data_IF_870852846005
#
_entry.id   IF_870852846005
#
_cell.length_a   1.000
_cell.length_b   1.000
_cell.length_c   1.000
_cell.angle_alpha   90.00
_cell.angle_beta   90.00
_cell.angle_gamma   90.00
#
_symmetry.space_group_name_H-M   'P 1'
#
loop_
_entity.id
_entity.type
_entity.pdbx_description
1 polymer ?
#
# COMPACT_ATOMS: atom_id res chain seq x y z
N UNK A 1 3.99 13.92 -14.56
CA UNK A 1 4.58 12.94 -13.36
C UNK A 1 3.15 13.00 -12.36
N UNK A 2 2.80 11.97 -11.78
CA UNK A 2 1.77 11.73 -10.66
C UNK A 2 2.39 12.50 -9.17
N UNK A 3 0.92 12.95 -8.96
CA UNK A 3 1.28 13.60 -7.85
C UNK A 3 1.10 12.67 -6.49
N UNK A 4 1.68 13.27 -5.19
CA UNK A 4 1.91 12.32 -3.90
C UNK A 4 -0.24 11.60 -3.57
N UNK A 5 -0.80 13.07 -4.00
CA UNK A 5 -2.16 12.80 -3.39
C UNK A 5 -3.23 11.79 -4.82
N UNK A 6 -2.58 12.08 -5.61
CA UNK A 6 -2.94 10.92 -7.33
C UNK A 6 -2.20 9.60 -7.07
N UNK A 7 -1.48 9.28 -6.11
CA UNK A 7 -0.69 7.90 -6.14
C UNK A 7 -1.58 7.42 -4.63
N UNK A 8 -1.71 8.35 -3.81
CA UNK A 8 -2.75 7.78 -2.26
C UNK A 8 -4.04 7.49 -2.55
N UNK A 9 -4.76 7.96 -4.11
CA UNK A 9 -5.76 7.85 -4.34
C UNK A 9 -5.99 6.41 -5.34
N UNK A 10 -4.94 6.52 -6.02
CA UNK A 10 -4.66 4.87 -6.83
C UNK A 10 -4.56 3.98 -6.05
N UNK A 11 -3.74 4.13 -5.11
CA UNK A 11 -3.47 2.77 -3.90
C UNK A 11 -5.16 2.62 -3.26
N UNK A 12 -5.40 3.69 -2.62
CA UNK A 12 -7.00 2.98 -1.73
C UNK A 12 -7.86 2.51 -3.00
N UNK A 13 -7.99 3.06 -4.40
CA UNK A 13 -8.96 2.24 -5.73
C UNK A 13 -8.55 0.78 -5.84
N UNK A 14 -7.33 0.76 -5.79
CA UNK A 14 -6.73 -0.97 -6.06
C UNK A 14 -6.97 -1.64 -4.63
N UNK A 15 -6.80 -1.14 -3.66
CA UNK A 15 -7.40 -2.01 -2.27
C UNK A 15 -8.90 -2.14 -2.12
N UNK A 16 -9.68 -1.14 -2.66
CA UNK A 16 -11.15 -1.35 -2.91
C UNK A 16 -11.51 -2.52 -4.23
N UNK A 17 -10.43 -1.87 -5.27
CA UNK A 17 -11.02 -3.35 -6.32
C UNK A 17 -10.28 -4.45 -6.34
N UNK A 18 -9.52 -4.72 -5.43
CA UNK A 18 -9.16 -6.07 -5.08
C UNK A 18 -10.04 -6.46 -4.04
N UNK A 19 -10.63 -6.26 -3.12
CA UNK A 19 -11.50 -6.99 -2.10
C UNK A 19 -13.37 -7.25 -3.38
N UNK A 20 -13.49 -6.05 -3.62
CA UNK A 20 -14.68 -6.45 -4.91
C UNK A 20 -14.27 -8.08 -5.83
N UNK A 21 -13.27 -7.64 -6.20
CA UNK A 21 -12.62 -9.03 -7.01
C UNK A 21 -12.45 -10.21 -6.64
N UNK A 22 -12.36 -10.30 -4.99
CA UNK A 22 -12.10 -11.81 -4.21
C UNK A 22 -13.33 -12.09 -4.12
N UNK A 23 -14.90 -11.24 -4.28
CA UNK A 23 -16.24 -11.76 -3.83
C UNK A 23 -17.00 -11.33 -5.06
N UNK A 24 -16.26 -11.19 -6.23
CA UNK A 24 -17.30 -11.58 -7.62
C UNK A 24 -17.37 -12.48 -8.02
N UNK A 25 -18.91 -12.49 -8.17
CA UNK A 25 -19.42 -13.75 -8.94
C UNK A 25 -19.01 -13.69 -10.91
N UNK A 26 -18.97 -14.76 -11.28
CA UNK A 26 -18.25 -15.01 -12.50
C UNK A 26 -16.35 -14.61 -12.80
N UNK A 27 -15.87 -14.26 -11.86
CA UNK A 27 -14.35 -14.57 -11.28
C UNK A 27 -14.18 -15.63 -11.19
N UNK A 28 -13.08 -16.58 -12.18
CA UNK A 28 -12.12 -17.15 -11.68
C UNK A 28 -12.34 -18.13 -10.15
N UNK A 29 -11.70 -19.01 -9.67
CA UNK A 29 -11.71 -19.06 -7.96
C UNK A 29 -10.19 -18.49 -7.91
N UNK A 30 -8.99 -19.31 -8.96
CA UNK A 30 -8.07 -18.96 -8.32
C UNK A 30 -7.22 -17.38 -8.70
N UNK A 31 -8.72 -16.29 -9.34
CA UNK A 31 -8.17 -15.19 -9.53
C UNK A 31 -8.98 -14.36 -7.86
N UNK A 32 -9.67 -14.95 -7.50
CA UNK A 32 -10.70 -14.40 -6.13
C UNK A 32 -9.88 -14.92 -5.05
N UNK A 33 -9.04 -15.92 -4.95
CA UNK A 33 -7.95 -16.28 -4.36
C UNK A 33 -6.25 -15.42 -4.33
N UNK A 34 -5.96 -15.14 -5.52
CA UNK A 34 -4.78 -14.49 -5.54
C UNK A 34 -5.56 -12.94 -5.09
N UNK A 35 -6.50 -12.26 -5.61
CA UNK A 35 -7.03 -10.74 -5.10
C UNK A 35 -7.30 -11.11 -3.73
N UNK A 36 -7.96 -11.85 -2.84
CA UNK A 36 -8.07 -12.14 -1.86
C UNK A 36 -6.70 -12.07 -0.64
N UNK A 37 -5.87 -12.38 -0.96
CA UNK A 37 -4.81 -12.85 -0.90
C UNK A 37 -3.46 -11.49 -1.13
N UNK A 38 -3.57 -10.84 -1.96
CA UNK A 38 -3.30 -9.32 -2.05
C UNK A 38 -3.86 -8.43 -1.45
N UNK A 39 -4.95 -8.39 -1.49
CA UNK A 39 -5.87 -7.20 -0.74
C UNK A 39 -5.49 -7.33 0.99
N UNK A 40 -5.38 -9.10 1.58
CA UNK A 40 -4.64 -8.91 3.18
C UNK A 40 -3.19 -8.17 3.23
N UNK A 41 -2.48 -8.38 2.46
CA UNK A 41 -1.11 -7.34 2.57
C UNK A 41 -1.45 -6.24 2.35
N UNK A 42 -2.36 -5.45 1.59
CA UNK A 42 -2.48 -4.19 1.21
C UNK A 42 -2.41 -3.22 2.76
N UNK A 43 -1.69 -2.24 2.69
CA UNK A 43 -1.69 -0.93 3.54
C UNK A 43 -3.14 -0.75 4.11
N UNK A 44 -3.35 -0.76 4.88
CA UNK A 44 -4.32 0.02 5.89
C UNK A 44 -4.92 1.68 5.38
N UNK A 45 -5.81 1.67 4.62
CA UNK A 45 -5.83 3.66 4.58
C UNK A 45 -5.57 4.15 5.26
N UNK A 46 -5.58 4.05 6.48
CA UNK A 46 -5.06 5.27 8.02
C UNK A 46 -3.18 5.16 7.20
N UNK A 47 -2.70 4.40 7.32
CA UNK A 47 -1.28 3.86 7.24
C UNK A 47 -0.99 4.69 5.50
N UNK A 48 -1.51 4.58 4.50
CA UNK A 48 -1.71 5.50 3.19
C UNK A 48 -2.06 6.64 3.70
N UNK A 49 -3.07 7.16 4.03
CA UNK A 49 -3.07 8.47 4.48
C UNK A 49 -2.00 9.64 5.29
N UNK A 50 -2.22 8.37 6.41
CA UNK A 50 -0.46 9.19 7.14
C UNK A 50 0.80 9.22 6.55
N UNK A 51 0.93 8.61 5.51
CA UNK A 51 1.82 8.66 4.36
C UNK A 51 1.82 9.97 3.38
N UNK A 52 0.42 9.96 3.09
CA UNK A 52 0.02 11.02 2.16
C UNK A 52 0.44 12.67 2.68
N UNK A 53 0.14 12.70 3.98
CA UNK A 53 0.24 13.67 4.75
C UNK A 53 1.40 13.83 5.16
N UNK A 54 2.38 12.85 5.71
CA UNK A 54 4.13 13.03 5.66
C UNK A 54 4.47 13.62 4.43
N UNK A 55 4.53 12.94 3.13
CA UNK A 55 5.25 13.31 2.06
C UNK A 55 4.15 14.92 1.93
N UNK A 56 3.32 15.42 2.14
CA UNK A 56 2.71 17.22 1.21
C UNK A 56 3.61 17.23 2.54
N UNK A 57 3.91 17.07 3.74
CA UNK A 57 5.04 18.21 4.36
C UNK A 57 6.09 18.40 3.73
N UNK A 58 6.84 17.08 3.87
CA UNK A 58 7.91 16.63 3.53
C UNK A 58 8.73 17.17 1.27
N UNK A 59 8.77 18.48 1.38
CA UNK A 59 9.18 18.93 0.54
C UNK A 59 10.68 18.45 -0.06
N UNK A 60 11.15 17.45 0.79
CA UNK A 60 12.75 16.21 0.40
C UNK A 60 12.28 15.15 -0.23
N UNK A 61 12.72 15.05 -1.80
CA UNK A 61 12.72 14.24 -2.00
C UNK A 61 13.83 12.94 -1.66
N UNK A 62 14.01 12.68 -0.95
CA UNK A 62 15.54 11.44 -0.41
C UNK A 62 14.11 11.26 0.62
N UNK A 63 12.66 11.60 1.60
CA UNK A 63 12.22 10.90 1.87
C UNK A 63 10.97 10.32 1.49
N UNK A 64 11.07 8.87 1.28
CA UNK A 64 10.38 8.31 0.67
C UNK A 64 9.54 7.32 1.80
N UNK A 65 8.26 7.36 2.20
CA UNK A 65 7.54 6.00 3.61
C UNK A 65 7.75 4.78 2.81
N UNK A 66 8.69 4.38 3.18
CA UNK A 66 8.79 2.67 2.89
C UNK A 66 7.82 1.97 3.80
N UNK A 67 6.53 1.24 3.15
CA UNK A 67 6.07 0.30 3.54
C UNK A 67 6.52 -0.99 3.60
N UNK A 68 7.21 -1.37 4.96
CA UNK A 68 7.80 -2.43 5.03
C UNK A 68 9.18 -2.60 5.08
N UNK A 69 10.08 -2.03 5.58
CA UNK A 69 11.14 -3.15 6.25
C UNK A 69 10.99 -3.11 7.18
N UNK A 70 11.53 -4.58 7.61
CA UNK A 70 11.86 -5.40 8.81
C UNK A 70 13.01 -4.52 9.49
N UNK A 71 13.07 -3.76 10.94
CA UNK A 71 14.22 -2.72 10.61
C UNK A 71 15.51 -3.78 10.67
N UNK A 72 16.61 -3.82 10.05
CA UNK A 72 17.99 -5.03 10.17
C UNK A 72 18.18 -4.24 11.56
N UNK A 73 18.27 -5.44 12.26
CA UNK A 73 18.63 -5.46 13.70
C UNK A 73 19.90 -4.50 13.80
N UNK A 74 19.77 -3.55 14.87
CA UNK A 74 20.88 -2.69 15.11
C UNK A 74 21.90 -2.93 16.35
N UNK A 75 21.98 -4.04 15.88
CA UNK A 75 23.27 -4.67 16.80
C UNK A 75 24.14 -6.12 16.83
N UNK A 76 24.95 -5.63 16.23
CA UNK A 76 26.15 -6.05 17.16
C UNK A 76 27.66 -6.03 15.93
N UNK A 77 28.46 -5.07 15.91
CA UNK A 77 30.12 -5.31 16.29
C UNK A 77 30.93 -4.16 16.48
N UNK A 78 30.99 -4.27 17.61
CA UNK A 78 32.46 -3.78 18.26
C UNK A 78 33.26 -2.57 17.49
#
# INVERSE_FOLDING_TARGET
>A
MTTPSERTSAILRTAKFLEKLATAEGVSEGIRREAAGLARHFPRPYDIELVAAVMDKVNDPSVYPIFSIDAPDLNHSR
#
